data_IF_641647340863
#
_entry.id   IF_641647340863
#
_cell.length_a   1.000
_cell.length_b   1.000
_cell.length_c   1.000
_cell.angle_alpha   90.00
_cell.angle_beta   90.00
_cell.angle_gamma   90.00
#
_symmetry.space_group_name_H-M   'P 1'
#
loop_
_entity.id
_entity.type
_entity.pdbx_description
1 polymer ?
#
# COMPACT_ATOMS: atom_id res chain seq x y z
N UNK A 1 34.91 37.78 -0.58
CA UNK A 1 34.82 36.49 -1.94
C UNK A 1 34.68 35.01 -0.48
N UNK A 2 33.51 35.06 -0.80
CA UNK A 2 33.09 33.19 0.72
C UNK A 2 33.31 32.22 -0.32
N UNK A 3 34.32 31.13 -0.42
CA UNK A 3 34.29 30.08 -0.84
C UNK A 3 32.58 29.30 -0.38
N UNK A 4 31.82 28.81 -1.15
CA UNK A 4 31.15 28.03 -0.89
C UNK A 4 31.69 26.37 -0.51
N UNK A 5 31.39 26.21 0.98
CA UNK A 5 31.74 24.70 1.35
C UNK A 5 30.68 24.08 0.51
N UNK A 6 31.25 23.16 -0.53
CA UNK A 6 30.57 22.31 -1.21
C UNK A 6 29.74 21.19 0.48
N UNK A 7 28.97 21.14 0.25
CA UNK A 7 28.15 20.68 1.29
C UNK A 7 28.66 19.29 0.92
N UNK A 8 29.18 18.13 1.60
CA UNK A 8 30.02 16.98 1.75
C UNK A 8 27.99 16.31 1.66
N UNK A 9 28.04 15.48 0.19
CA UNK A 9 26.64 14.97 -0.26
C UNK A 9 27.31 13.25 0.31
N UNK A 10 26.41 12.64 0.88
CA UNK A 10 26.93 11.37 0.58
C UNK A 10 26.29 10.66 -0.65
N UNK A 11 27.41 10.06 -1.31
CA UNK A 11 27.19 9.14 -2.48
C UNK A 11 26.89 8.12 -2.34
N UNK A 12 26.19 7.77 -1.08
CA UNK A 12 25.74 6.17 -0.65
C UNK A 12 24.39 6.66 0.49
N UNK A 13 23.27 7.09 -0.80
CA UNK A 13 22.06 7.03 0.04
C UNK A 13 21.30 5.63 0.16
N UNK A 14 21.89 4.58 -1.15
CA UNK A 14 21.57 3.21 -1.04
C UNK A 14 21.78 2.45 0.36
N UNK A 15 22.98 3.03 0.89
CA UNK A 15 23.30 2.29 2.19
C UNK A 15 22.84 2.38 3.42
N UNK A 16 21.96 3.80 3.18
CA UNK A 16 21.43 4.93 4.77
C UNK A 16 20.26 4.11 4.77
N UNK A 17 19.98 4.33 6.79
CA UNK A 17 18.69 3.72 7.09
C UNK A 17 17.57 5.19 6.45
N UNK A 18 16.07 4.40 6.39
CA UNK A 18 15.38 5.54 6.26
C UNK A 18 15.05 7.14 6.61
N UNK A 19 15.38 6.85 8.22
CA UNK A 19 15.55 8.11 9.39
C UNK A 19 16.96 8.74 9.00
N UNK A 20 18.12 8.47 8.60
CA UNK A 20 19.25 9.15 7.95
C UNK A 20 18.52 9.80 6.98
N UNK A 21 18.02 9.44 5.89
CA UNK A 21 17.21 9.84 5.10
C UNK A 21 16.23 11.05 4.87
N UNK A 22 15.52 10.72 5.96
CA UNK A 22 14.53 11.59 6.64
C UNK A 22 14.98 12.54 7.01
N UNK A 23 16.45 12.33 8.16
CA UNK A 23 16.97 13.77 8.60
C UNK A 23 17.65 14.18 7.64
N UNK A 24 18.28 14.08 6.32
CA UNK A 24 19.15 14.96 5.76
C UNK A 24 17.51 15.82 4.94
N UNK A 25 16.97 15.38 4.32
CA UNK A 25 15.40 16.24 4.01
C UNK A 25 15.41 16.82 4.91
N UNK A 26 14.94 16.21 5.83
CA UNK A 26 14.31 17.95 6.44
C UNK A 26 15.25 18.53 7.32
N UNK A 27 16.27 18.44 7.05
CA UNK A 27 17.55 19.50 7.79
C UNK A 27 18.75 20.19 7.13
N UNK A 28 18.55 19.65 5.52
CA UNK A 28 19.52 20.17 4.76
C UNK A 28 18.81 19.90 3.22
N UNK A 29 17.25 20.23 3.45
CA UNK A 29 16.77 19.68 1.83
C UNK A 29 17.18 19.24 1.07
N UNK A 30 17.81 17.81 1.58
CA UNK A 30 18.11 17.07 0.54
C UNK A 30 17.29 16.78 0.04
N UNK A 31 17.26 16.55 -1.46
CA UNK A 31 16.46 15.96 -2.11
C UNK A 31 16.67 14.73 -3.01
N UNK A 32 18.17 14.50 -2.84
CA UNK A 32 18.52 13.08 -3.16
C UNK A 32 18.06 11.87 -1.94
N UNK A 33 18.07 12.21 -0.72
CA UNK A 33 17.96 11.64 0.12
C UNK A 33 15.98 11.26 0.49
N UNK A 34 15.14 12.43 -0.32
CA UNK A 34 13.94 11.91 -0.46
C UNK A 34 13.53 11.26 -1.44
N UNK A 35 14.53 11.78 -2.79
CA UNK A 35 14.27 10.68 -3.97
C UNK A 35 14.61 9.24 -3.84
N UNK A 36 15.26 8.67 -3.01
CA UNK A 36 16.15 7.47 -2.08
C UNK A 36 14.91 6.70 -1.50
N UNK A 37 14.34 7.53 -0.37
CA UNK A 37 12.86 7.00 0.27
C UNK A 37 11.74 6.88 -0.66
N UNK A 38 11.62 7.90 -1.77
CA UNK A 38 10.85 7.29 -2.64
C UNK A 38 10.96 5.92 -3.08
N UNK A 39 12.31 5.98 -4.06
CA UNK A 39 12.31 4.82 -4.81
C UNK A 39 12.42 3.72 -3.86
N UNK A 40 12.62 3.49 -2.66
CA UNK A 40 12.36 1.91 -1.74
C UNK A 40 11.05 1.69 -1.81
N UNK A 41 10.15 3.05 -1.14
CA UNK A 41 8.79 2.68 -1.17
C UNK A 41 7.50 2.98 -1.95
N UNK A 42 7.84 3.79 -2.88
CA UNK A 42 7.12 3.94 -3.80
C UNK A 42 6.34 3.09 -4.45
N UNK A 43 6.36 1.68 -4.76
CA UNK A 43 5.87 0.38 -5.28
C UNK A 43 5.29 -0.12 -3.94
N UNK A 44 5.43 -0.15 -2.74
CA UNK A 44 4.64 -0.92 -1.99
C UNK A 44 3.55 0.13 -1.85
N UNK A 45 3.52 1.23 -1.64
CA UNK A 45 2.59 2.26 -1.32
C UNK A 45 1.53 2.42 -2.42
N UNK A 46 2.33 2.18 -3.64
CA UNK A 46 1.36 1.98 -4.79
C UNK A 46 0.27 0.57 -4.83
N UNK A 47 1.20 -0.41 -4.84
CA UNK A 47 0.59 -1.63 -4.57
C UNK A 47 -0.57 -2.03 -3.16
N UNK A 48 -0.36 -1.14 -2.68
CA UNK A 48 -1.50 -1.62 -1.46
C UNK A 48 -2.44 -0.36 -2.33
N UNK A 49 -2.80 1.24 -2.73
CA UNK A 49 -4.02 1.40 -3.22
C UNK A 49 -4.64 1.27 -4.23
N UNK A 50 -3.86 0.39 -4.86
CA UNK A 50 -3.84 -0.09 -6.14
C UNK A 50 -5.39 -1.39 -5.36
N UNK A 51 -4.47 -2.59 -4.88
CA UNK A 51 -5.41 -3.76 -3.69
C UNK A 51 -6.67 -3.12 -3.45
N UNK A 52 -6.95 -1.94 -2.98
CA UNK A 52 -7.95 -1.18 -2.43
C UNK A 52 -8.78 -0.83 -3.74
N UNK A 53 -8.59 0.03 -4.34
CA UNK A 53 -9.40 0.02 -5.48
C UNK A 53 -9.38 -0.06 -6.68
N UNK A 54 -8.38 -1.01 -6.87
CA UNK A 54 -8.71 -1.95 -7.93
C UNK A 54 -8.85 -0.99 -9.34
N UNK A 55 -8.35 0.21 -9.26
CA UNK A 55 -8.81 1.12 -10.74
C UNK A 55 -7.12 1.87 -10.73
N UNK A 56 -6.04 1.76 -12.38
CA UNK A 56 -5.23 2.72 -12.33
C UNK A 56 -5.17 4.21 -12.07
N UNK A 57 -6.31 5.00 -12.88
CA UNK A 57 -6.35 5.81 -12.29
C UNK A 57 -6.28 6.85 -10.97
N UNK A 58 -7.45 6.03 -10.86
CA UNK A 58 -7.90 5.97 -9.12
C UNK A 58 -6.23 6.08 -8.37
N UNK A 59 -5.83 5.33 -8.47
CA UNK A 59 -5.00 4.82 -7.90
C UNK A 59 -3.82 5.77 -8.16
N UNK A 60 -3.34 6.10 -9.39
CA UNK A 60 -2.60 7.41 -9.30
C UNK A 60 -2.67 8.81 -9.18
N UNK A 61 -4.21 9.17 -8.81
CA UNK A 61 -4.54 9.91 -8.35
C UNK A 61 -3.70 10.43 -6.50
N UNK A 62 -4.72 9.05 -6.20
CA UNK A 62 -4.42 8.83 -4.30
C UNK A 62 -2.84 8.70 -4.18
N UNK A 63 -2.09 8.22 -4.83
CA UNK A 63 -0.97 7.98 -4.82
C UNK A 63 -0.05 9.74 -4.81
N UNK A 64 0.00 10.62 -6.14
CA UNK A 64 -0.32 11.28 -6.08
C UNK A 64 -0.33 12.54 -4.88
N UNK A 65 -2.03 12.23 -4.22
CA UNK A 65 -2.56 12.82 -2.84
C UNK A 65 -1.39 12.78 -1.94
N UNK A 66 -1.26 11.32 -1.37
CA UNK A 66 -0.43 10.55 -0.24
C UNK A 66 0.77 11.29 -0.53
N UNK A 67 1.84 11.47 -1.84
CA UNK A 67 3.13 11.62 -1.91
C UNK A 67 2.84 13.42 -1.37
N UNK A 68 2.03 14.06 -2.14
CA UNK A 68 1.61 15.16 -1.59
C UNK A 68 1.90 15.96 -0.49
N UNK A 69 0.63 14.85 0.47
CA UNK A 69 0.55 15.06 1.58
C UNK A 69 1.89 14.84 2.50
N UNK A 70 2.47 14.04 2.15
CA UNK A 70 3.79 13.77 2.89
C UNK A 70 5.22 14.60 2.75
N UNK A 71 4.63 15.01 1.43
CA UNK A 71 6.20 16.53 1.53
C UNK A 71 5.10 17.38 2.47
N UNK A 72 4.59 17.94 2.50
CA UNK A 72 3.67 19.11 3.03
C UNK A 72 3.74 18.77 4.54
N UNK A 73 3.42 17.95 5.12
CA UNK A 73 3.42 17.50 6.06
C UNK A 73 4.28 16.75 6.79
N UNK A 74 5.63 16.55 6.59
CA UNK A 74 6.62 15.79 7.16
C UNK A 74 7.37 16.33 8.63
N UNK A 75 7.30 17.90 8.07
CA UNK A 75 7.55 18.83 9.25
C UNK A 75 6.86 18.99 10.47
N UNK A 76 5.53 18.57 10.41
CA UNK A 76 4.77 18.70 11.13
C UNK A 76 3.89 17.79 11.96
N UNK A 77 4.11 16.62 10.96
CA UNK A 77 3.06 15.44 11.93
C UNK A 77 4.36 13.84 12.08
N UNK A 78 5.12 14.27 11.27
CA UNK A 78 6.23 12.65 11.11
C UNK A 78 7.08 12.98 12.83
N UNK A 79 6.96 12.03 13.13
CA UNK A 79 7.99 11.54 14.50
C UNK A 79 8.61 10.71 14.29
N UNK A 80 9.72 11.19 13.97
CA UNK A 80 11.19 10.93 14.08
C UNK A 80 11.44 9.18 14.79
N UNK A 81 10.75 8.73 16.01
CA UNK A 81 10.31 7.86 16.69
C UNK A 81 10.07 6.35 15.95
N UNK A 82 8.82 6.66 14.65
CA UNK A 82 8.10 6.12 14.41
C UNK A 82 9.01 5.48 12.99
N UNK A 83 8.84 4.64 12.34
CA UNK A 83 9.11 4.13 11.20
C UNK A 83 8.30 5.14 9.68
N UNK A 84 9.29 5.40 8.41
CA UNK A 84 8.93 6.31 8.02
C UNK A 84 7.96 5.82 7.64
N UNK A 85 7.96 4.67 6.80
CA UNK A 85 7.01 3.67 5.70
C UNK A 85 5.47 3.33 7.04
N UNK A 86 5.57 3.16 7.85
CA UNK A 86 4.43 3.10 8.45
C UNK A 86 3.65 4.75 8.82
N UNK A 87 4.24 5.62 9.25
CA UNK A 87 4.14 7.42 8.90
C UNK A 87 2.74 7.57 7.45
N UNK A 88 3.85 7.09 6.09
CA UNK A 88 3.68 6.80 5.00
C UNK A 88 2.06 6.44 4.54
N UNK A 89 2.35 4.82 5.00
CA UNK A 89 1.21 4.03 4.65
C UNK A 89 0.21 4.47 5.29
N UNK A 90 0.07 5.73 6.56
CA UNK A 90 -1.36 6.24 7.55
C UNK A 90 -1.75 7.14 6.74
N UNK A 91 -1.26 7.65 5.41
CA UNK A 91 -1.70 8.90 4.73
C UNK A 91 -2.31 7.82 3.83
N UNK A 92 -1.41 7.36 3.32
CA UNK A 92 -2.05 6.40 1.67
C UNK A 92 -3.56 5.74 2.13
N UNK A 93 -3.22 5.02 3.26
CA UNK A 93 -4.73 4.19 3.76
C UNK A 93 -5.70 5.27 4.16
N UNK A 94 -5.42 6.39 4.74
CA UNK A 94 -6.61 7.44 5.15
C UNK A 94 -7.29 8.20 3.86
N UNK A 95 -6.00 8.84 2.73
CA UNK A 95 -6.31 8.51 1.60
C UNK A 95 -7.38 7.88 0.97
N UNK A 96 -7.08 6.55 0.47
CA UNK A 96 -7.87 5.56 0.05
C UNK A 96 -8.91 5.24 0.80
N UNK A 97 -9.08 5.06 1.80
CA UNK A 97 -10.99 5.29 2.68
C UNK A 97 -11.46 6.10 2.61
N UNK A 98 -10.76 7.42 2.37
CA UNK A 98 -12.00 8.58 1.91
C UNK A 98 -12.22 8.65 0.70
N UNK A 99 -11.47 7.96 -0.46
CA UNK A 99 -12.01 7.57 -1.52
C UNK A 99 -12.88 7.03 -1.83
N UNK A 100 -13.12 5.84 -1.25
CA UNK A 100 -13.99 4.85 -1.56
C UNK A 100 -15.33 5.41 -0.16
N UNK A 101 -15.11 5.90 0.20
CA UNK A 101 -16.46 6.65 1.24
C UNK A 101 -16.70 7.11 0.37
N UNK A 102 -16.44 8.19 -0.36
CA UNK A 102 -16.90 9.29 -1.43
C UNK A 102 -17.57 8.51 -2.40
N UNK A 103 -17.24 7.39 -3.12
CA UNK A 103 -17.86 6.79 -3.95
C UNK A 103 -19.12 6.28 -3.79
N UNK A 104 -18.91 5.40 -2.46
CA UNK A 104 -20.21 4.71 -1.66
C UNK A 104 -21.44 5.82 -1.93
N UNK A 105 -21.24 6.89 -1.08
CA UNK A 105 -21.92 8.43 -1.22
C UNK A 105 -22.58 8.52 -2.24
N UNK A 106 -21.62 8.95 -3.32
CA UNK A 106 -22.32 9.12 -4.87
C UNK A 106 -23.35 7.75 -5.48
N UNK A 107 -22.87 6.35 -4.88
CA UNK A 107 -23.45 5.51 -5.69
C UNK A 107 -24.97 5.43 -5.01
N UNK A 108 -24.88 5.74 -3.27
CA UNK A 108 -26.44 5.70 -2.89
C UNK A 108 -26.69 6.37 -3.63
N UNK A 109 -26.39 7.74 -3.46
CA UNK A 109 -27.36 9.21 -4.10
C UNK A 109 -28.33 8.60 -5.53
N UNK A 110 -27.44 8.02 -6.35
CA UNK A 110 -27.84 7.92 -7.90
C UNK A 110 -28.31 6.71 -8.63
N UNK A 111 -28.40 6.24 -7.29
CA UNK A 111 -29.07 4.62 -7.71
C UNK A 111 -28.71 3.65 -8.87
N UNK A 112 -27.48 4.14 -8.92
CA UNK A 112 -27.15 2.83 -9.72
C UNK A 112 -25.66 1.95 -9.32
N UNK A 113 -26.31 0.87 -9.15
CA UNK A 113 -25.40 -0.21 -8.72
C UNK A 113 -25.04 -1.34 -9.99
N UNK A 114 -23.34 -0.78 -10.82
CA UNK A 114 -22.97 -1.78 -11.51
C UNK A 114 -22.28 -3.11 -10.89
N UNK A 115 -23.25 -3.89 -10.58
CA UNK A 115 -22.40 -5.46 -9.90
C UNK A 115 -21.31 -6.20 -11.22
N UNK A 116 -21.38 -5.34 -12.12
CA UNK A 116 -20.35 -5.89 -13.25
C UNK A 116 -18.94 -5.70 -13.31
N UNK A 117 -18.46 -4.79 -11.83
CA UNK A 117 -17.24 -4.21 -12.24
C UNK A 117 -16.19 -5.02 -11.09
N UNK A 118 -16.56 -6.01 -10.93
CA UNK A 118 -15.94 -7.42 -10.16
C UNK A 118 -15.11 -8.69 -10.92
N UNK A 119 -15.64 -8.73 -12.27
CA UNK A 119 -15.21 -9.46 -13.16
C UNK A 119 -13.33 -9.48 -13.30
N UNK A 120 -13.20 -7.73 -13.83
CA UNK A 120 -12.18 -7.50 -14.39
C UNK A 120 -10.85 -6.89 -14.11
N UNK A 121 -10.74 -7.65 -12.47
CA UNK A 121 -9.28 -7.60 -11.47
C UNK A 121 -8.17 -8.23 -11.99
N UNK A 122 -8.48 -9.30 -13.36
CA UNK A 122 -7.19 -10.02 -13.55
C UNK A 122 -6.27 -9.44 -15.04
N UNK A 123 -7.43 -8.84 -15.74
CA UNK A 123 -6.73 -8.29 -17.18
C UNK A 123 -6.64 -7.48 -17.13
N UNK A 124 -6.19 -6.82 -15.84
CA UNK A 124 -5.83 -5.00 -15.65
C UNK A 124 -4.82 -5.03 -14.67
N UNK A 125 -3.88 -6.42 -14.16
CA UNK A 125 -2.92 -6.24 -13.69
C UNK A 125 -1.84 -5.49 -14.78
N UNK A 126 -1.07 -4.20 -13.77
CA UNK A 126 -0.35 -3.45 -14.54
C UNK A 126 0.77 -4.04 -15.70
N UNK A 127 0.49 -3.88 -17.13
CA UNK A 127 2.02 -4.12 -17.44
C UNK A 127 2.99 -3.80 -17.22
N UNK A 128 4.15 -4.63 -17.14
CA UNK A 128 5.05 -4.41 -16.60
C UNK A 128 5.99 -3.29 -16.46
N UNK A 129 5.70 -2.20 -16.75
CA UNK A 129 6.16 -0.77 -16.23
C UNK A 129 6.00 -0.02 -14.98
N UNK A 130 5.47 -0.80 -14.05
CA UNK A 130 5.26 0.12 -12.85
C UNK A 130 5.98 -0.69 -11.27
N UNK A 131 6.17 -1.87 -11.49
CA UNK A 131 7.07 -2.52 -10.84
C UNK A 131 8.18 -1.94 -11.56
N UNK A 132 9.48 -1.72 -10.60
CA UNK A 132 10.73 -1.24 -11.28
C UNK A 132 11.17 -2.42 -12.28
N UNK A 133 12.26 -2.16 -13.27
CA UNK A 133 12.72 -3.31 -13.74
C UNK A 133 13.56 -4.11 -13.29
N UNK A 134 14.00 -4.06 -11.62
CA UNK A 134 14.95 -5.08 -10.86
C UNK A 134 13.78 -5.91 -10.22
N UNK A 135 12.44 -6.46 -9.85
CA UNK A 135 11.48 -7.32 -9.44
C UNK A 135 10.49 -7.57 -10.64
N UNK A 136 10.95 -7.83 -11.58
CA UNK A 136 10.88 -9.40 -12.39
C UNK A 136 10.31 -10.64 -11.27
N UNK A 137 9.74 -10.24 -10.56
CA UNK A 137 8.65 -11.62 -9.84
C UNK A 137 8.03 -12.49 -10.70
N UNK A 138 8.35 -13.08 -11.63
CA UNK A 138 7.68 -14.39 -12.19
C UNK A 138 6.39 -14.93 -11.00
N UNK A 139 5.45 -13.94 -10.85
CA UNK A 139 4.18 -13.96 -10.25
C UNK A 139 3.98 -15.78 -10.95
N UNK A 140 4.77 -16.73 -9.58
CA UNK A 140 4.55 -18.10 -9.71
C UNK A 140 2.59 -18.50 -9.50
N UNK A 141 2.11 -19.11 -10.34
CA UNK A 141 0.42 -18.98 -10.50
C UNK A 141 -0.19 -19.21 -8.99
N UNK A 142 0.47 -19.64 -8.24
CA UNK A 142 0.04 -19.65 -6.94
C UNK A 142 -0.06 -18.22 -6.04
N UNK A 143 1.12 -17.31 -6.54
CA UNK A 143 0.78 -15.90 -6.33
C UNK A 143 -0.09 -15.12 -6.70
N UNK A 144 -0.84 -15.44 -7.86
CA UNK A 144 -1.60 -14.77 -8.44
C UNK A 144 -3.09 -15.11 -8.04
N UNK A 145 -3.20 -16.36 -7.95
CA UNK A 145 -4.34 -16.85 -7.17
C UNK A 145 -4.51 -16.52 -5.68
N UNK A 146 -3.59 -16.55 -5.04
CA UNK A 146 -3.20 -16.10 -3.86
C UNK A 146 -3.91 -14.52 -3.90
N UNK A 147 -3.35 -13.74 -4.69
CA UNK A 147 -4.13 -12.57 -4.70
C UNK A 147 -5.00 -12.01 -4.89
N UNK A 148 -5.65 -13.05 -6.22
CA UNK A 148 -7.34 -12.75 -6.11
C UNK A 148 -8.25 -13.46 -4.77
N UNK A 149 -7.82 -14.06 -4.17
CA UNK A 149 -8.64 -14.46 -3.16
C UNK A 149 -8.51 -13.34 -2.12
N UNK A 150 -7.29 -12.63 -2.23
CA UNK A 150 -6.85 -11.48 -1.24
C UNK A 150 -7.80 -10.63 -1.74
N UNK A 151 -8.37 -10.37 -2.87
CA UNK A 151 -9.35 -8.81 -3.53
C UNK A 151 -10.51 -9.48 -3.24
N UNK A 152 -10.94 -11.04 -2.76
CA UNK A 152 -12.27 -11.05 -2.41
C UNK A 152 -12.65 -10.71 -1.20
N UNK A 153 -11.57 -10.77 -0.32
CA UNK A 153 -12.07 -10.53 1.24
C UNK A 153 -12.82 -9.21 1.59
N UNK A 154 -13.75 -9.23 2.33
CA UNK A 154 -14.11 -7.68 2.64
C UNK A 154 -12.86 -6.91 3.04
N UNK A 155 -13.18 -5.72 2.70
CA UNK A 155 -12.66 -3.94 3.08
C UNK A 155 -11.54 -4.45 4.17
N UNK A 156 -12.02 -4.60 5.40
CA UNK A 156 -11.50 -4.95 6.48
C UNK A 156 -10.39 -5.61 6.81
N UNK A 157 -10.43 -6.80 6.46
CA UNK A 157 -9.79 -8.20 6.23
C UNK A 157 -9.15 -8.09 4.97
N UNK A 158 -8.96 -7.66 3.79
CA UNK A 158 -8.01 -7.20 3.05
C UNK A 158 -7.10 -6.25 3.49
N UNK A 159 -7.81 -5.33 4.13
CA UNK A 159 -6.51 -4.22 5.19
C UNK A 159 -5.65 -4.77 5.90
N UNK A 160 -6.03 -5.62 6.74
CA UNK A 160 -5.04 -5.91 7.94
C UNK A 160 -4.60 -7.33 7.40
N UNK A 161 -4.90 -7.66 6.40
CA UNK A 161 -3.91 -8.43 5.82
C UNK A 161 -2.76 -8.53 4.85
N UNK A 162 -3.31 -7.05 4.35
CA UNK A 162 -2.10 -5.99 3.37
C UNK A 162 -0.98 -5.82 4.67
N UNK A 163 -1.50 -5.18 5.24
CA UNK A 163 -0.59 -4.32 6.12
C UNK A 163 0.12 -5.31 7.03
N UNK A 164 -0.24 -6.21 7.44
CA UNK A 164 0.44 -7.26 8.34
C UNK A 164 1.77 -8.16 7.54
N UNK A 165 1.02 -8.66 6.28
CA UNK A 165 1.69 -9.46 5.79
C UNK A 165 2.72 -8.62 4.41
N UNK A 166 2.35 -7.59 4.15
CA UNK A 166 2.96 -7.07 2.76
C UNK A 166 3.82 -6.12 3.35
N UNK A 167 3.35 -5.40 4.18
CA UNK A 167 4.59 -4.08 5.16
C UNK A 167 4.80 -4.38 5.99
N UNK A 168 4.74 -5.97 6.88
CA UNK A 168 4.91 -6.45 8.65
C UNK A 168 4.91 -5.67 9.28
N UNK A 169 3.79 -5.07 9.01
CA UNK A 169 3.04 -4.30 10.56
C UNK A 169 2.69 -4.59 11.35
N UNK A 170 3.39 -4.69 12.47
CA UNK A 170 2.43 -4.86 14.22
C UNK A 170 1.14 -4.64 14.19
N UNK A 171 0.40 -6.28 14.44
CA UNK A 171 -0.79 -5.55 14.95
C UNK A 171 -1.29 -4.24 15.73
N UNK A 172 -0.64 -3.90 16.50
CA UNK A 172 -0.60 -2.40 17.56
C UNK A 172 -0.99 -1.77 16.29
N UNK A 173 0.21 -1.42 15.59
CA UNK A 173 0.10 -0.24 14.49
C UNK A 173 -1.10 -0.26 13.68
N UNK A 174 -1.21 -1.73 13.07
CA UNK A 174 -2.52 -2.05 12.77
C UNK A 174 -3.84 -1.06 12.65
N UNK A 175 -4.17 -1.47 14.37
CA UNK A 175 -5.14 -0.84 15.48
C UNK A 175 -5.29 0.24 14.98
N UNK A 176 -4.03 1.02 15.66
CA UNK A 176 -4.18 2.26 15.58
C UNK A 176 -4.42 2.90 14.42
N UNK A 177 -4.11 2.59 12.98
CA UNK A 177 -4.10 3.01 11.83
C UNK A 177 -5.52 2.81 11.21
N UNK A 178 -6.04 1.70 11.74
CA UNK A 178 -7.35 1.48 11.04
C UNK A 178 -8.47 1.96 12.28
N UNK A 179 -8.05 2.30 13.07
CA UNK A 179 -8.60 3.39 14.28
C UNK A 179 -9.71 1.99 14.93
N UNK A 180 -8.91 0.97 15.51
CA UNK A 180 -10.16 -0.06 15.97
C UNK A 180 -9.08 -0.97 17.48
N UNK A 181 -10.02 -1.18 17.51
CA UNK A 181 -8.94 -2.18 19.03
C UNK A 181 -7.73 -3.48 18.49
N UNK A 182 -6.86 -3.83 19.32
CA UNK A 182 -5.89 -4.92 19.13
C UNK A 182 -6.47 -6.13 18.78
N UNK A 183 -7.69 -6.15 19.97
CA UNK A 183 -8.42 -7.59 19.49
C UNK A 183 -9.38 -7.22 17.76
N UNK A 184 -9.68 -6.22 17.94
CA UNK A 184 -10.70 -6.32 16.71
C UNK A 184 -9.40 -6.56 15.32
N UNK A 185 -7.95 -6.14 15.52
CA UNK A 185 -7.60 -6.28 14.62
C UNK A 185 -6.97 -7.46 14.26
N UNK A 186 -6.83 -8.50 15.45
CA UNK A 186 -6.92 -9.86 15.37
C UNK A 186 -7.51 -10.38 14.68
N UNK A 187 -8.84 -10.00 15.08
CA UNK A 187 -10.13 -11.24 15.04
C UNK A 187 -10.63 -10.89 13.26
N UNK A 188 -10.49 -9.15 12.43
CA UNK A 188 -10.37 -9.44 11.09
C UNK A 188 -9.11 -10.42 10.82
N UNK A 189 -8.18 -10.75 11.06
CA UNK A 189 -6.98 -11.15 10.51
C UNK A 189 -7.15 -12.93 10.55
N UNK A 190 -7.94 -13.56 11.37
CA UNK A 190 -8.45 -14.82 11.79
C UNK A 190 -9.62 -15.18 10.89
N UNK A 191 -10.66 -13.89 10.76
CA UNK A 191 -11.66 -13.95 9.71
C UNK A 191 -11.20 -14.28 8.24
N UNK A 192 -9.99 -13.20 8.19
CA UNK A 192 -9.28 -13.00 6.62
C UNK A 192 -8.83 -14.57 6.16
N UNK A 193 -8.52 -15.08 7.11
CA UNK A 193 -7.56 -16.44 7.13
C UNK A 193 -8.56 -17.36 6.86
N UNK A 194 -9.49 -17.71 8.01
CA UNK A 194 -10.96 -18.64 7.51
C UNK A 194 -11.33 -18.52 6.52
N UNK A 195 -11.55 -17.33 5.29
CA UNK A 195 -12.23 -16.77 4.12
C UNK A 195 -11.44 -17.29 2.73
N UNK A 196 -10.03 -17.10 3.42
CA UNK A 196 -8.99 -17.53 2.48
C UNK A 196 -8.66 -19.10 1.83
N UNK A 197 -8.83 -19.59 3.21
CA UNK A 197 -9.18 -21.30 3.48
C UNK A 197 -10.29 -21.86 2.75
N UNK A 198 -11.28 -21.43 3.08
CA UNK A 198 -12.67 -21.81 2.63
C UNK A 198 -12.15 -21.57 0.73
N UNK A 199 -12.35 -20.12 0.21
CA UNK A 199 -11.98 -19.88 -1.04
C UNK A 199 -11.07 -20.66 -1.81
N UNK A 200 -9.89 -21.13 -0.73
CA UNK A 200 -8.85 -22.18 -2.10
C UNK A 200 -9.69 -23.72 -2.14
N UNK A 201 -10.56 -24.13 -0.73
CA UNK A 201 -10.96 -25.22 -0.68
C UNK A 201 -12.25 -25.62 -1.97
N UNK A 202 -12.58 -24.16 -2.34
CA UNK A 202 -14.00 -24.33 -3.05
C UNK A 202 -13.16 -24.31 -4.13
N UNK A 203 -12.40 -23.80 -4.65
CA UNK A 203 -11.36 -23.53 -6.20
C UNK A 203 -11.09 -25.04 -6.88
N UNK A 204 -10.34 -25.66 -5.37
CA UNK A 204 -9.41 -27.30 -5.41
C UNK A 204 -10.66 -28.20 -5.93
N UNK A 205 -11.84 -27.37 -5.13
CA UNK A 205 -13.33 -28.83 -5.42
C UNK A 205 -13.68 -28.60 -6.72
N UNK A 206 -13.47 -27.85 -7.85
CA UNK A 206 -14.00 -27.36 -9.01
C UNK A 206 -13.16 -27.61 -9.46
N UNK A 207 -12.36 -28.06 -9.39
CA UNK A 207 -10.95 -29.42 -10.59
C UNK A 207 -10.93 -30.52 -10.00
N UNK A 208 -12.05 -31.45 -10.77
CA UNK A 208 -12.11 -32.53 -10.56
C UNK A 208 -11.12 -33.13 -11.38
N UNK A 209 -9.77 -33.83 -11.01
CA UNK A 209 -8.80 -34.46 -11.35
C UNK A 209 -8.85 -34.97 -12.59
N UNK A 210 -7.99 -34.04 -13.64
CA UNK A 210 -7.43 -34.21 -15.17
C UNK A 210 -6.51 -35.55 -15.29
N UNK A 211 -7.08 -36.93 -14.98
CA UNK A 211 -6.58 -37.81 -15.03
C UNK A 211 -6.22 -38.38 -16.88
#
# INVERSE_FOLDING_TARGET
MRLNKAKNIPDNYDQMEDRELVHLYRKKNDQLAFKELMNRHQAKVYSYIFSMVHNREVTNDIFQETFTKVITKMDDTYNEQGKWIAWVMRIAHNATIDHIRKQKRFVDVNGSYDEDSKTDFYERLPDEGVLGQDEKLELDESTSELLKHISNLPEEQRTVVMLRHYYEMPFKEIAELTDVSINTALGRMRYALINLRKMFDEEHEKEPNSV
#
